data_IF_486200169195
#
_entry.id   IF_486200169195
#
_cell.length_a   1.000
_cell.length_b   1.000
_cell.length_c   1.000
_cell.angle_alpha   90.00
_cell.angle_beta   90.00
_cell.angle_gamma   90.00
#
_symmetry.space_group_name_H-M   'P 1'
#
loop_
_entity.id
_entity.type
_entity.pdbx_description
1 polymer ?
#
# COMPACT_ATOMS: atom_id res chain seq x y z
N UNK A 1 -4.86 7.85 -27.78
CA UNK A 1 -5.01 8.29 -26.39
C UNK A 1 -3.92 8.73 -25.51
N UNK A 2 -4.40 10.19 -24.43
CA UNK A 2 -3.60 10.75 -23.77
C UNK A 2 -3.33 10.24 -22.29
N UNK A 3 -2.39 9.64 -21.96
CA UNK A 3 -2.01 9.23 -20.10
C UNK A 3 -1.11 10.28 -19.49
N UNK A 4 -1.17 10.81 -18.86
CA UNK A 4 -0.04 11.65 -18.04
C UNK A 4 -0.32 10.85 -16.49
N UNK A 5 0.90 10.38 -16.53
CA UNK A 5 1.35 9.93 -15.27
C UNK A 5 2.40 10.38 -14.24
N UNK A 6 1.88 10.39 -13.13
CA UNK A 6 2.91 11.16 -11.95
C UNK A 6 3.84 9.88 -11.13
N UNK A 7 4.84 9.89 -10.37
CA UNK A 7 5.33 9.54 -9.76
C UNK A 7 6.23 8.00 -10.69
N UNK A 8 6.78 8.89 -11.69
CA UNK A 8 7.29 7.62 -12.87
C UNK A 8 9.04 8.17 -11.97
N UNK A 9 9.62 8.53 -11.27
CA UNK A 9 10.88 8.28 -10.67
C UNK A 9 10.85 7.67 -9.30
N UNK A 10 9.28 6.64 -8.74
CA UNK A 10 9.87 5.84 -7.87
C UNK A 10 9.54 4.47 -7.95
N UNK A 11 9.82 3.67 -7.01
CA UNK A 11 9.64 1.97 -7.72
C UNK A 11 8.32 1.58 -8.46
N UNK A 12 7.38 1.65 -8.24
CA UNK A 12 6.16 1.15 -8.75
C UNK A 12 5.81 2.15 -10.25
N UNK A 13 6.39 3.63 -10.07
CA UNK A 13 5.99 3.96 -11.11
C UNK A 13 6.66 4.14 -12.33
N UNK A 14 8.22 3.42 -11.72
CA UNK A 14 8.71 3.25 -13.45
C UNK A 14 9.05 2.19 -13.63
N UNK A 15 8.68 0.90 -12.80
CA UNK A 15 8.29 -0.48 -13.29
C UNK A 15 6.72 -0.32 -14.22
N UNK A 16 6.10 0.57 -13.78
CA UNK A 16 4.95 1.23 -14.94
C UNK A 16 5.42 1.80 -16.06
N UNK A 17 6.30 2.79 -15.95
CA UNK A 17 6.75 3.29 -16.85
C UNK A 17 7.34 2.40 -18.29
N UNK A 18 8.59 1.32 -17.05
CA UNK A 18 8.93 0.49 -18.29
C UNK A 18 8.10 -0.47 -18.56
N UNK A 19 6.83 -1.09 -18.40
CA UNK A 19 5.69 -1.94 -18.39
C UNK A 19 5.26 -1.09 -19.62
N UNK A 20 4.32 0.17 -19.70
CA UNK A 20 3.74 0.95 -20.93
C UNK A 20 4.95 1.28 -22.12
N UNK A 21 6.12 0.73 -22.19
CA UNK A 21 6.92 1.17 -23.33
C UNK A 21 6.68 0.67 -24.56
N UNK A 22 6.72 -0.76 -24.54
CA UNK A 22 5.78 -1.26 -25.71
C UNK A 22 5.11 -0.74 -26.89
N UNK A 23 4.18 -0.39 -25.57
CA UNK A 23 2.45 0.50 -26.37
C UNK A 23 2.56 2.32 -26.59
N UNK A 24 3.86 3.01 -26.53
CA UNK A 24 3.96 3.81 -25.95
C UNK A 24 3.94 4.68 -27.97
N UNK A 25 3.07 5.32 -28.43
CA UNK A 25 2.96 6.04 -29.62
C UNK A 25 2.49 5.06 -30.79
N UNK A 26 2.01 3.83 -29.82
CA UNK A 26 1.19 3.38 -30.92
C UNK A 26 -1.17 3.48 -30.09
N UNK A 27 -0.72 2.77 -28.95
CA UNK A 27 -2.37 2.96 -28.10
C UNK A 27 -2.15 4.04 -27.35
N UNK A 28 -1.88 4.53 -26.58
CA UNK A 28 -1.27 5.78 -26.29
C UNK A 28 0.11 6.69 -26.30
N UNK A 29 -0.24 7.93 -26.31
CA UNK A 29 0.88 9.00 -25.65
C UNK A 29 1.36 9.22 -24.06
N UNK A 30 2.22 9.35 -23.85
CA UNK A 30 2.35 9.48 -22.51
C UNK A 30 3.10 10.68 -21.60
N UNK A 31 2.55 11.15 -20.84
CA UNK A 31 3.08 12.37 -20.04
C UNK A 31 3.71 11.97 -18.74
N UNK A 32 5.01 12.77 -18.49
CA UNK A 32 5.28 12.30 -17.50
C UNK A 32 5.93 13.60 -16.50
N UNK A 33 5.09 13.80 -15.55
CA UNK A 33 5.67 15.00 -14.30
C UNK A 33 6.50 14.62 -13.17
N UNK A 34 7.75 15.22 -13.50
CA UNK A 34 8.94 14.54 -12.94
C UNK A 34 9.67 15.76 -12.11
N UNK A 35 10.05 15.74 -10.71
CA UNK A 35 11.06 16.76 -9.76
C UNK A 35 11.97 16.59 -10.80
N UNK A 36 12.44 17.82 -11.30
CA UNK A 36 14.36 18.45 -12.00
C UNK A 36 14.65 18.43 -10.58
N UNK A 37 15.59 16.79 -11.01
CA UNK A 37 16.32 16.32 -9.72
C UNK A 37 18.21 15.64 -10.70
N UNK A 38 19.05 15.15 -10.23
CA UNK A 38 19.94 14.80 -11.01
C UNK A 38 19.54 13.43 -11.26
N UNK A 39 18.67 12.69 -9.80
CA UNK A 39 18.39 11.06 -10.07
C UNK A 39 17.58 10.88 -11.37
N UNK A 40 16.16 11.80 -10.86
CA UNK A 40 15.59 12.11 -12.68
C UNK A 40 16.05 11.72 -13.50
N UNK A 41 16.94 12.54 -13.72
CA UNK A 41 17.41 13.24 -14.95
C UNK A 41 18.45 11.99 -15.52
N UNK A 42 19.17 11.33 -15.07
CA UNK A 42 19.71 10.29 -15.08
C UNK A 42 18.72 8.98 -15.29
N UNK A 43 17.87 9.19 -14.33
CA UNK A 43 17.23 8.01 -14.69
C UNK A 43 16.10 7.88 -16.11
N UNK A 44 15.92 9.05 -16.70
CA UNK A 44 15.24 8.66 -17.88
C UNK A 44 15.89 9.20 -19.16
N UNK A 45 17.36 9.78 -18.80
CA UNK A 45 18.03 10.06 -19.93
C UNK A 45 18.16 9.10 -21.49
N UNK A 46 17.78 7.73 -20.88
CA UNK A 46 18.31 6.70 -22.05
C UNK A 46 16.70 6.89 -22.95
N UNK A 47 15.56 7.37 -22.60
CA UNK A 47 14.32 7.63 -22.51
C UNK A 47 13.72 8.62 -23.63
N UNK A 48 14.49 9.77 -23.57
CA UNK A 48 14.13 11.16 -23.92
C UNK A 48 13.77 11.32 -25.57
N UNK A 49 14.57 10.31 -26.13
CA UNK A 49 13.71 10.54 -27.56
C UNK A 49 12.70 9.33 -27.88
N UNK A 50 11.88 8.77 -26.76
CA UNK A 50 11.32 7.58 -27.17
C UNK A 50 9.85 8.39 -27.59
N UNK A 51 9.26 7.97 -28.91
CA UNK A 51 8.18 8.39 -29.59
C UNK A 51 6.77 8.20 -28.79
N UNK A 52 6.07 8.88 -28.66
CA UNK A 52 4.67 9.23 -27.69
C UNK A 52 5.08 9.20 -26.16
N UNK A 53 6.27 9.69 -26.04
CA UNK A 53 7.00 10.23 -24.81
C UNK A 53 7.37 11.79 -24.67
N UNK A 54 6.91 12.25 -23.55
CA UNK A 54 6.96 13.59 -23.26
C UNK A 54 6.88 13.49 -21.50
N UNK A 55 8.20 14.22 -21.69
CA UNK A 55 8.93 14.77 -19.71
C UNK A 55 8.50 16.43 -19.35
N UNK A 56 7.77 16.49 -18.51
CA UNK A 56 7.87 17.92 -17.99
C UNK A 56 8.31 17.86 -16.67
N UNK A 57 9.26 18.85 -16.90
CA UNK A 57 10.14 18.79 -15.72
C UNK A 57 9.38 19.82 -14.54
N UNK A 58 8.54 19.39 -13.66
CA UNK A 58 8.20 20.42 -12.48
C UNK A 58 7.73 19.93 -11.13
N UNK A 59 6.56 19.85 -10.63
CA UNK A 59 6.30 19.42 -8.93
C UNK A 59 5.01 19.51 -9.13
N UNK A 60 4.41 19.06 -8.52
CA UNK A 60 2.98 18.54 -8.43
C UNK A 60 2.49 19.21 -7.34
N UNK A 61 3.34 19.99 -6.59
CA UNK A 61 2.69 21.19 -5.62
C UNK A 61 2.19 22.27 -6.39
N UNK A 62 2.62 22.31 -7.50
CA UNK A 62 3.19 23.74 -8.49
C UNK A 62 1.86 23.46 -9.15
N UNK A 63 0.40 24.23 -9.23
CA UNK A 63 -0.75 24.24 -9.55
C UNK A 63 -0.47 24.39 -11.76
N UNK A 64 0.06 25.56 -12.04
CA UNK A 64 0.65 25.21 -13.45
C UNK A 64 1.29 24.25 -13.84
N UNK A 65 2.26 22.89 -13.46
CA UNK A 65 3.05 22.35 -13.80
C UNK A 65 1.74 21.45 -13.76
N UNK A 66 0.91 20.94 -12.86
CA UNK A 66 -0.04 20.02 -12.97
C UNK A 66 -0.76 20.24 -14.20
N UNK A 67 -1.60 21.54 -14.33
CA UNK A 67 -2.51 21.72 -15.16
C UNK A 67 -2.06 21.80 -16.89
N UNK A 68 -1.01 22.33 -16.96
CA UNK A 68 -0.25 21.70 -18.45
C UNK A 68 -0.11 20.26 -18.73
N UNK A 69 -0.22 19.58 -17.87
CA UNK A 69 0.26 17.63 -17.75
C UNK A 69 -0.74 17.50 -17.97
N UNK A 70 -1.93 17.71 -16.96
CA UNK A 70 -3.79 17.12 -16.84
C UNK A 70 -4.32 17.82 -18.67
N UNK A 71 -3.89 18.84 -18.99
CA UNK A 71 -4.50 19.66 -20.43
C UNK A 71 -4.68 18.54 -21.16
N UNK A 72 -5.93 17.95 -21.85
CA UNK A 72 -6.37 16.97 -22.52
C UNK A 72 -5.66 15.53 -22.47
N UNK A 73 -5.60 15.15 -21.24
CA UNK A 73 -5.62 14.20 -20.91
C UNK A 73 -6.75 13.29 -20.49
N UNK A 74 -6.66 11.93 -21.41
CA UNK A 74 -7.81 10.85 -21.15
C UNK A 74 -7.74 10.33 -20.23
N UNK A 75 -6.42 10.11 -19.55
CA UNK A 75 -5.89 8.94 -18.22
C UNK A 75 -5.37 9.88 -17.54
N UNK A 76 -5.18 9.93 -16.17
CA UNK A 76 -4.28 10.13 -15.25
C UNK A 76 -4.34 9.27 -13.71
N UNK A 77 -3.18 8.85 -14.20
CA UNK A 77 -2.09 7.85 -13.49
C UNK A 77 -1.45 8.60 -12.07
N UNK A 78 -2.65 8.55 -10.91
CA UNK A 78 -1.30 9.53 -9.94
C UNK A 78 -0.92 8.19 -8.81
N UNK A 79 0.18 7.89 -9.31
CA UNK A 79 1.20 6.86 -8.28
C UNK A 79 2.00 7.78 -7.67
N UNK A 80 2.26 8.87 -7.50
CA UNK A 80 3.15 9.22 -6.43
C UNK A 80 3.06 10.10 -5.54
N UNK A 81 3.26 9.32 -4.48
CA UNK A 81 3.39 9.18 -3.28
C UNK A 81 4.80 9.76 -2.39
N UNK A 82 4.39 10.20 -0.94
CA UNK A 82 5.59 10.64 -0.33
C UNK A 82 5.57 9.46 0.81
N UNK A 83 6.01 8.42 0.87
CA UNK A 83 5.64 7.13 1.72
C UNK A 83 6.80 7.11 2.65
N UNK A 84 6.40 6.00 3.50
CA UNK A 84 7.15 5.92 4.72
C UNK A 84 8.33 4.72 4.60
N UNK A 85 9.15 4.92 5.25
CA UNK A 85 9.55 5.57 6.62
C UNK A 85 9.52 7.42 6.49
N UNK A 86 9.71 7.61 5.57
CA UNK A 86 10.00 9.12 5.25
C UNK A 86 8.85 10.01 5.51
N UNK A 87 7.72 9.72 5.26
CA UNK A 87 6.14 10.37 5.52
C UNK A 87 5.89 10.15 7.34
N UNK A 88 6.46 9.33 7.69
CA UNK A 88 6.02 9.18 9.12
C UNK A 88 7.12 9.94 9.98
N UNK A 89 8.24 10.37 9.36
CA UNK A 89 9.26 11.97 9.64
C UNK A 89 9.10 12.71 9.51
N UNK A 90 7.93 13.68 8.66
CA UNK A 90 7.97 14.45 8.58
C UNK A 90 6.42 14.98 7.23
N UNK A 91 5.45 14.71 9.02
CA UNK A 91 4.02 14.94 8.85
C UNK A 91 3.69 15.77 8.09
N UNK A 92 3.82 16.97 7.98
CA UNK A 92 3.27 18.07 7.54
C UNK A 92 3.58 17.55 5.36
N UNK A 93 5.02 17.57 5.52
CA UNK A 93 5.73 16.88 4.03
C UNK A 93 4.73 16.11 3.55
N UNK A 94 3.91 15.21 3.95
CA UNK A 94 3.29 14.20 3.61
C UNK A 94 2.06 14.30 3.15
N UNK A 95 1.50 15.08 4.63
CA UNK A 95 -0.13 15.67 4.07
C UNK A 95 0.10 16.24 2.83
N UNK A 96 1.56 17.38 2.51
CA UNK A 96 1.25 18.47 1.40
C UNK A 96 1.22 17.62 0.13
N UNK A 97 2.25 16.78 0.33
CA UNK A 97 2.43 16.06 -0.98
C UNK A 97 1.74 14.27 -1.46
N UNK A 98 1.14 13.86 -0.52
CA UNK A 98 -0.09 13.10 -0.70
C UNK A 98 -1.29 13.37 -0.81
N UNK A 99 -2.27 14.16 0.13
CA UNK A 99 -3.56 15.01 0.11
C UNK A 99 -3.40 16.25 -0.79
N UNK A 100 -2.24 17.51 -1.01
CA UNK A 100 -1.92 18.51 -1.84
C UNK A 100 -1.95 18.20 -2.72
N UNK A 101 -1.54 17.23 -3.16
CA UNK A 101 -1.20 16.69 -5.01
C UNK A 101 -2.12 16.54 -5.18
N UNK A 102 -2.66 15.34 -4.85
CA UNK A 102 -4.15 14.62 -5.16
C UNK A 102 -5.16 15.80 -5.36
N UNK A 103 -5.48 16.59 -4.57
CA UNK A 103 -6.31 18.02 -5.11
C UNK A 103 -5.87 18.94 -6.10
N UNK A 104 -4.63 19.15 -6.04
CA UNK A 104 -4.37 19.80 -7.20
C UNK A 104 -4.69 19.16 -8.79
N UNK A 105 -4.00 17.80 -9.14
CA UNK A 105 -5.07 16.91 -10.03
C UNK A 105 -6.39 17.14 -10.06
N UNK A 106 -7.31 17.06 -9.20
CA UNK A 106 -8.50 17.14 -9.27
C UNK A 106 -9.23 18.38 -9.52
N UNK A 107 -8.40 19.09 -8.74
CA UNK A 107 -8.75 20.65 -8.97
C UNK A 107 -8.42 21.30 -10.44
N UNK A 108 -7.37 20.91 -11.36
CA UNK A 108 -6.68 20.73 -12.36
C UNK A 108 -7.75 20.51 -13.32
N UNK A 109 -8.33 18.98 -13.89
CA UNK A 109 -9.24 18.28 -14.25
C UNK A 109 -10.04 18.90 -14.38
N UNK A 110 -10.75 19.26 -13.20
CA UNK A 110 -12.57 20.20 -12.88
C UNK A 110 -12.30 21.87 -13.51
N UNK A 111 -11.37 22.60 -13.36
CA UNK A 111 -10.94 23.82 -13.82
C UNK A 111 -10.64 23.85 -15.54
N UNK A 112 -10.52 22.68 -16.08
CA UNK A 112 -10.57 22.58 -17.32
C UNK A 112 -11.76 21.77 -18.09
N UNK A 113 -13.02 22.08 -17.49
CA UNK A 113 -13.93 21.25 -17.85
C UNK A 113 -14.08 19.72 -18.47
N UNK A 114 -12.88 19.09 -17.93
CA UNK A 114 -12.55 17.78 -18.05
C UNK A 114 -13.04 16.63 -16.84
N UNK A 115 -14.21 17.04 -16.07
CA UNK A 115 -14.63 15.91 -15.14
C UNK A 115 -15.41 14.58 -15.27
N UNK A 116 -16.03 14.69 -16.57
CA UNK A 116 -16.96 14.01 -17.69
C UNK A 116 -16.29 13.16 -17.94
N UNK A 117 -14.86 13.49 -18.44
CA UNK A 117 -14.06 12.52 -19.61
C UNK A 117 -12.65 12.31 -18.92
N UNK A 118 -11.91 12.65 -18.25
CA UNK A 118 -11.03 12.57 -17.77
C UNK A 118 -11.65 11.06 -16.40
N UNK A 119 -9.92 9.99 -16.99
CA UNK A 119 -10.60 8.72 -15.84
C UNK A 119 -9.06 9.09 -14.93
N UNK A 120 -9.38 9.24 -13.70
CA UNK A 120 -9.07 9.59 -12.61
C UNK A 120 -8.22 8.14 -12.09
N UNK A 121 -7.13 7.16 -11.97
CA UNK A 121 -6.54 6.56 -11.22
C UNK A 121 -5.77 6.95 -10.17
N UNK A 122 -6.10 6.64 -9.01
CA UNK A 122 -5.73 7.20 -7.51
C UNK A 122 -5.17 5.80 -6.84
N UNK A 123 -3.72 5.92 -6.26
CA UNK A 123 -3.27 4.82 -5.56
C UNK A 123 -2.90 4.94 -4.15
N UNK A 124 -4.23 4.00 -3.72
CA UNK A 124 -4.66 3.97 -2.35
C UNK A 124 -3.75 2.91 -1.71
N UNK A 125 -4.01 3.21 -0.61
CA UNK A 125 -2.17 2.03 0.14
C UNK A 125 -3.53 1.54 1.55
N UNK A 126 -2.65 -0.32 1.41
CA UNK A 126 -3.18 -1.16 2.89
C UNK A 126 -3.16 -0.24 3.96
N UNK A 127 -2.58 0.32 4.04
CA UNK A 127 -1.91 1.08 5.56
C UNK A 127 -3.20 1.97 5.75
N UNK A 128 -4.23 2.19 4.82
CA UNK A 128 -5.32 2.46 5.34
C UNK A 128 -6.56 1.90 6.06
N UNK A 129 -6.18 0.63 5.97
CA UNK A 129 -6.99 -0.04 6.52
C UNK A 129 -6.69 -0.60 8.24
N UNK A 130 -5.46 -0.30 8.55
CA UNK A 130 -4.76 -0.72 9.76
C UNK A 130 -4.39 -2.29 9.89
N UNK A 131 -4.50 -2.76 11.09
CA UNK A 131 -4.27 -3.49 11.50
C UNK A 131 -5.13 -4.63 11.48
N UNK A 132 -5.27 -6.36 10.88
CA UNK A 132 -5.89 -7.35 10.82
C UNK A 132 -5.07 -8.39 11.92
N UNK A 133 -5.42 -8.29 12.90
CA UNK A 133 -4.30 -9.37 14.14
C UNK A 133 -4.87 -10.95 14.08
N UNK A 134 -4.39 -11.62 14.75
CA UNK A 134 -4.95 -12.75 14.89
C UNK A 134 -6.59 -12.70 15.71
N UNK A 135 -7.55 -13.34 15.69
CA UNK A 135 -7.64 -14.39 14.60
C UNK A 135 -8.61 -13.76 13.32
N UNK A 136 -8.38 -12.50 13.35
CA UNK A 136 -9.01 -11.75 11.87
C UNK A 136 -7.82 -11.49 11.21
N UNK A 137 -7.12 -12.25 10.10
CA UNK A 137 -6.47 -11.76 9.30
C UNK A 137 -6.76 -10.89 7.64
N UNK A 138 -8.29 -10.94 7.55
CA UNK A 138 -9.04 -11.29 6.54
C UNK A 138 -8.89 -10.30 6.37
N UNK A 139 -9.33 -8.81 5.05
CA UNK A 139 -9.94 -7.77 4.88
C UNK A 139 -10.41 -7.82 3.37
N UNK A 140 -11.35 -6.69 2.98
CA UNK A 140 -12.03 -6.53 1.81
C UNK A 140 -11.95 -4.84 2.03
N UNK A 141 -12.57 -4.76 0.28
CA UNK A 141 -12.94 -3.09 0.19
C UNK A 141 -14.35 -3.16 0.90
N UNK A 142 -14.36 -2.14 1.90
CA UNK A 142 -15.38 -1.47 2.96
C UNK A 142 -15.71 -2.10 4.18
N UNK A 143 -14.78 -2.61 4.97
CA UNK A 143 -13.89 -2.44 5.98
C UNK A 143 -13.75 -1.54 6.99
N UNK A 144 -13.76 -1.14 7.61
CA UNK A 144 -13.80 0.35 8.60
C UNK A 144 -12.24 1.12 8.53
N UNK A 145 -12.23 1.67 8.02
CA UNK A 145 -10.17 2.69 7.77
C UNK A 145 -10.13 2.90 9.53
N UNK A 146 -8.90 2.32 9.90
CA UNK A 146 -8.49 2.15 10.93
C UNK A 146 -7.09 2.76 10.84
N UNK A 147 -6.22 3.38 10.51
CA UNK A 147 -4.85 4.01 10.57
C UNK A 147 -4.97 4.24 11.87
N UNK A 148 -3.50 3.86 12.44
CA UNK A 148 -2.75 4.41 13.42
C UNK A 148 -2.56 5.80 13.38
N UNK A 149 -2.82 6.84 14.53
CA UNK A 149 -2.33 8.01 14.53
C UNK A 149 -1.04 8.15 14.32
N UNK A 150 -0.36 8.05 14.63
CA UNK A 150 1.12 7.85 14.10
C UNK A 150 1.93 7.37 13.01
N UNK A 151 0.77 6.53 11.76
CA UNK A 151 0.96 6.12 10.86
C UNK A 151 0.50 7.60 10.00
N UNK A 152 1.34 8.38 9.84
CA UNK A 152 1.28 9.85 8.98
C UNK A 152 1.18 9.76 7.85
N UNK A 153 1.47 8.49 7.22
CA UNK A 153 1.56 7.66 5.74
C UNK A 153 0.27 7.56 5.27
N UNK A 154 -0.35 7.02 6.18
CA UNK A 154 -1.42 6.03 6.18
C UNK A 154 -2.70 7.11 6.50
N UNK A 155 -2.42 8.19 7.20
CA UNK A 155 -3.28 9.18 7.59
C UNK A 155 -3.77 10.37 6.07
N UNK A 156 -2.44 10.26 6.06
CA UNK A 156 -2.45 11.49 4.27
C UNK A 156 -2.95 10.64 3.27
N UNK A 157 -3.07 9.98 2.95
CA UNK A 157 -3.24 8.76 1.73
C UNK A 157 -5.11 8.77 2.12
N UNK A 158 -5.62 7.96 3.23
CA UNK A 158 -7.04 8.41 3.39
C UNK A 158 -7.52 9.74 3.48
N UNK A 159 -6.92 11.08 3.17
CA UNK A 159 -7.43 11.75 3.52
C UNK A 159 -7.44 12.20 2.10
N UNK A 160 -6.35 11.77 1.03
CA UNK A 160 -6.35 11.91 -0.23
C UNK A 160 -7.41 11.37 -0.94
N UNK A 161 -8.07 9.46 -0.51
CA UNK A 161 -8.61 8.81 -1.37
C UNK A 161 -10.10 9.46 -0.86
N UNK A 162 -10.28 10.06 0.39
CA UNK A 162 -11.82 10.40 0.66
C UNK A 162 -12.25 11.67 -0.59
N UNK A 163 -11.04 12.71 -0.52
CA UNK A 163 -11.08 13.88 -1.58
C UNK A 163 -11.17 13.13 -3.22
N UNK A 164 -10.91 11.87 -3.82
CA UNK A 164 -11.05 11.46 -4.55
C UNK A 164 -12.58 10.85 -4.74
N UNK A 165 -13.20 10.38 -3.66
CA UNK A 165 -14.41 9.39 -3.76
C UNK A 165 -15.43 10.52 -4.11
N UNK A 166 -14.77 11.76 -2.86
CA UNK A 166 -15.44 12.75 -2.98
C UNK A 166 -15.80 14.03 -4.27
N UNK A 167 -15.04 13.67 -5.14
CA UNK A 167 -14.21 15.02 -5.87
C UNK A 167 -15.66 15.20 -6.85
N UNK A 168 -16.22 14.24 -7.40
CA UNK A 168 -17.28 14.85 -8.21
C UNK A 168 -17.07 14.11 -9.69
N UNK A 169 -15.91 13.88 -10.10
CA UNK A 169 -14.93 13.15 -11.03
C UNK A 169 -16.12 11.98 -11.33
N UNK A 170 -16.66 11.73 -13.00
CA UNK A 170 -17.35 10.51 -13.78
C UNK A 170 -16.65 9.29 -13.13
N UNK A 171 -15.06 9.10 -13.66
CA UNK A 171 -14.78 7.84 -13.82
C UNK A 171 -13.55 8.40 -12.79
N UNK A 172 -13.46 7.73 -11.87
CA UNK A 172 -12.47 7.46 -11.05
C UNK A 172 -11.94 6.09 -10.25
N UNK A 173 -10.52 5.64 -9.74
CA UNK A 173 -11.22 4.14 -9.15
C UNK A 173 -9.90 4.45 -8.14
N UNK A 174 -9.71 4.37 -7.19
CA UNK A 174 -8.92 4.27 -5.90
C UNK A 174 -8.67 2.67 -6.15
N UNK A 175 -6.81 2.42 -6.13
CA UNK A 175 -6.57 1.15 -5.91
C UNK A 175 -5.81 0.99 -4.56
N UNK A 176 -5.90 0.21 -3.97
CA UNK A 176 -5.03 0.16 -2.55
C UNK A 176 -3.90 -0.95 -2.90
N UNK A 177 -3.21 -0.22 -2.79
CA UNK A 177 -1.72 -0.99 -2.62
C UNK A 177 -1.02 -1.56 -1.66
N UNK A 178 -1.15 -2.49 -1.94
CA UNK A 178 -0.36 -3.68 -0.94
C UNK A 178 0.90 -3.11 -0.53
N UNK A 179 1.85 -3.85 0.24
CA UNK A 179 3.11 -4.07 0.32
C UNK A 179 4.08 -4.35 -1.04
N UNK A 180 4.81 -3.82 -1.34
CA UNK A 180 5.51 -3.86 -2.66
C UNK A 180 6.97 -5.01 -2.47
N UNK A 181 6.42 -5.94 -3.37
CA UNK A 181 7.94 -6.96 -3.03
C UNK A 181 8.87 -7.03 -4.59
N UNK A 182 10.45 -6.52 -4.51
CA UNK A 182 11.16 -6.46 -5.55
C UNK A 182 12.91 -6.43 -4.48
N UNK A 183 13.05 -5.78 -5.98
CA UNK A 183 14.64 -5.54 -5.15
C UNK A 183 14.80 -4.15 -4.37
N UNK A 184 14.29 -3.41 -4.38
CA UNK A 184 14.36 -2.13 -3.66
C UNK A 184 13.71 -2.86 -2.15
N UNK A 185 12.88 -3.32 -1.83
CA UNK A 185 12.31 -4.20 -0.43
C UNK A 185 13.66 -4.72 0.17
N UNK A 186 14.45 -5.77 -0.64
CA UNK A 186 15.49 -6.26 -0.02
C UNK A 186 16.23 -5.51 0.60
N UNK A 187 16.49 -3.93 -0.31
CA UNK A 187 17.45 -3.29 0.49
C UNK A 187 17.50 -2.18 1.38
N UNK A 188 16.03 -2.60 1.69
CA UNK A 188 16.03 -2.07 2.89
C UNK A 188 15.97 -2.24 4.75
N UNK A 189 16.79 -0.89 4.58
CA UNK A 189 17.89 -0.87 5.91
C UNK A 189 17.14 0.39 7.07
N UNK A 190 16.00 0.19 7.61
CA UNK A 190 15.89 1.44 8.21
C UNK A 190 14.91 0.69 9.39
N UNK A 191 14.62 1.24 10.81
CA UNK A 191 14.01 0.79 11.62
C UNK A 191 12.41 0.65 11.31
N UNK A 192 11.92 0.91 10.35
CA UNK A 192 10.75 0.84 10.05
C UNK A 192 10.15 -0.85 10.08
N UNK A 193 11.30 -2.02 9.83
CA UNK A 193 11.19 -3.16 9.87
C UNK A 193 10.83 -3.87 11.51
N UNK A 194 11.01 -3.15 12.09
CA UNK A 194 10.31 -3.82 13.93
C UNK A 194 9.16 -2.84 13.80
N UNK A 195 8.48 -2.18 12.85
CA UNK A 195 7.19 -1.66 12.79
C UNK A 195 5.59 -3.01 12.81
N UNK A 196 6.82 -3.97 12.00
CA UNK A 196 5.87 -5.46 12.00
C UNK A 196 5.46 -6.54 13.20
N UNK A 197 4.64 -6.34 13.47
CA UNK A 197 4.14 -7.95 14.71
C UNK A 197 5.35 -8.87 14.11
N UNK A 198 5.51 -9.85 14.39
CA UNK A 198 6.19 -11.22 14.37
C UNK A 198 4.99 -12.23 13.16
N UNK A 199 3.87 -12.08 13.72
CA UNK A 199 2.28 -12.67 12.99
C UNK A 199 1.68 -11.56 12.57
N UNK A 200 1.96 -10.94 11.97
CA UNK A 200 1.41 -9.76 10.80
C UNK A 200 1.83 -10.72 9.64
N UNK A 201 0.35 -10.52 8.99
CA UNK A 201 0.35 -10.88 7.44
C UNK A 201 0.12 -10.08 6.38
N UNK A 202 0.64 -10.19 5.16
CA UNK A 202 0.77 -9.17 4.36
C UNK A 202 0.42 -10.14 3.21
N UNK A 203 -0.94 -10.03 2.68
CA UNK A 203 -0.48 -10.31 0.79
C UNK A 203 -0.08 -9.47 -0.50
N UNK A 204 1.23 -9.34 -0.39
CA UNK A 204 2.26 -8.52 -1.07
C UNK A 204 1.72 -8.59 -2.59
N UNK A 205 2.58 -7.56 -3.38
CA UNK A 205 2.40 -7.45 -5.12
C UNK A 205 3.74 -7.06 -4.84
N UNK A 206 4.10 -7.76 -6.18
CA UNK A 206 5.55 -7.28 -6.99
C UNK A 206 5.57 -5.99 -7.48
N UNK A 207 6.49 -5.28 -7.69
CA UNK A 207 6.43 -3.84 -8.57
C UNK A 207 6.53 -4.40 -10.12
N UNK A 208 6.68 -5.36 -10.37
CA UNK A 208 6.40 -6.06 -12.06
C UNK A 208 5.28 -5.97 -12.12
N UNK A 209 4.33 -6.81 -10.98
CA UNK A 209 2.60 -6.53 -11.08
C UNK A 209 1.89 -5.97 -10.86
N UNK A 210 2.04 -4.60 -9.99
CA UNK A 210 2.27 -3.27 -10.09
C UNK A 210 2.34 -2.41 -11.18
N UNK A 211 3.19 -2.68 -11.91
CA UNK A 211 3.50 -2.06 -13.49
C UNK A 211 2.77 -2.42 -14.46
N UNK A 212 2.34 -3.75 -14.20
CA UNK A 212 2.05 -4.92 -15.27
C UNK A 212 0.14 -4.18 -15.39
N UNK A 213 -0.45 -4.22 -14.00
CA UNK A 213 -1.88 -3.23 -13.60
C UNK A 213 -1.85 -2.24 -14.49
N UNK A 214 -0.66 -1.34 -14.09
CA UNK A 214 -0.91 0.26 -15.06
C UNK A 214 -1.21 -0.08 -16.74
N UNK A 215 -0.07 -0.60 -16.87
CA UNK A 215 0.13 -0.90 -18.53
C UNK A 215 -1.27 -1.69 -19.20
N UNK A 216 -1.78 -2.38 -18.48
CA UNK A 216 -3.04 -3.52 -18.88
C UNK A 216 -4.13 -2.82 -19.08
N UNK A 217 -4.26 -1.44 -17.54
CA UNK A 217 -5.50 -0.71 -17.13
C UNK A 217 -5.56 0.47 -19.06
N UNK A 218 -4.47 0.82 -18.67
CA UNK A 218 -4.41 1.72 -20.48
C UNK A 218 -4.58 1.14 -21.60
N UNK A 219 -4.53 0.30 -21.59
CA UNK A 219 -4.05 -0.75 -22.86
C UNK A 219 -5.56 -0.90 -23.57
N UNK A 220 -6.62 -1.79 -22.21
CA UNK A 220 -7.85 -2.20 -22.21
C UNK A 220 -8.73 -0.99 -22.67
N UNK A 221 -8.20 0.59 -21.81
CA UNK A 221 -8.94 1.79 -22.17
C UNK A 221 -8.91 2.15 -23.40
N UNK A 222 -7.75 2.09 -23.97
CA UNK A 222 -7.10 2.25 -25.15
C UNK A 222 -8.45 1.40 -26.66
N UNK A 223 -8.42 0.54 -26.14
CA UNK A 223 -9.06 -0.62 -27.31
C UNK A 223 -10.63 -1.10 -26.73
N UNK A 224 -11.25 0.19 -25.40
CA UNK A 224 -12.14 -0.27 -25.33
C UNK A 224 -12.92 -1.70 -24.51
N UNK A 225 -12.18 -2.38 -24.22
CA UNK A 225 -12.00 -3.33 -23.81
C UNK A 225 -12.53 -3.39 -22.38
N UNK A 226 -11.95 -3.05 -21.17
CA UNK A 226 -12.29 -2.87 -19.97
C UNK A 226 -13.55 -2.28 -19.63
N UNK A 227 -14.28 -3.01 -19.32
CA UNK A 227 -15.62 -2.95 -18.42
C UNK A 227 -16.11 -1.69 -17.62
N UNK A 228 -17.06 -0.99 -18.30
CA UNK A 228 -17.41 0.48 -17.86
C UNK A 228 -17.32 0.24 -15.93
N UNK A 229 -17.95 -0.74 -15.54
CA UNK A 229 -18.22 -0.66 -14.44
C UNK A 229 -17.52 -0.66 -12.93
N UNK A 230 -15.96 -1.01 -13.78
CA UNK A 230 -14.42 -0.40 -13.45
C UNK A 230 -14.68 0.39 -12.75
N UNK A 231 -15.11 1.71 -13.36
CA UNK A 231 -15.07 3.31 -12.60
C UNK A 231 -15.78 3.16 -10.95
N UNK A 232 -15.50 3.97 -10.75
CA UNK A 232 -16.26 4.87 -9.24
C UNK A 232 -16.29 3.59 -8.40
N UNK A 233 -15.29 3.00 -7.94
CA UNK A 233 -14.88 1.62 -6.95
C UNK A 233 -13.36 2.14 -6.53
N UNK A 234 -13.71 1.20 -5.20
CA UNK A 234 -12.22 1.06 -4.54
C UNK A 234 -11.84 -0.42 -5.08
N UNK A 235 -10.79 -0.79 -5.00
CA UNK A 235 -10.11 -1.63 -5.10
C UNK A 235 -8.91 -1.91 -4.30
N UNK A 236 -8.54 -3.62 -3.94
CA UNK A 236 -7.41 -3.34 -3.23
C UNK A 236 -6.43 -4.92 -3.80
N UNK A 237 -5.10 -3.99 -4.37
CA UNK A 237 -3.96 -4.74 -5.19
C UNK A 237 -3.45 -5.42 -4.01
N UNK A 238 -3.61 -6.69 -4.68
CA UNK A 238 -2.84 -8.32 -3.51
C UNK A 238 -2.29 -8.69 -4.79
N UNK A 239 -1.18 -9.49 -4.67
CA UNK A 239 -0.82 -10.29 -5.43
C UNK A 239 -1.47 -12.10 -5.43
N UNK A 240 -2.27 -12.29 -5.22
CA UNK A 240 -2.78 -13.64 -5.16
C UNK A 240 -2.07 -14.56 -3.09
N UNK A 241 -2.94 -15.66 -3.92
CA UNK A 241 -2.36 -16.86 -2.75
C UNK A 241 -0.87 -16.92 -2.52
N UNK A 242 -0.62 -16.79 -3.84
CA UNK A 242 1.59 -17.16 -3.78
C UNK A 242 2.15 -15.89 -3.61
N UNK A 243 1.92 -14.72 -3.31
CA UNK A 243 2.26 -14.02 -2.18
C UNK A 243 1.81 -13.18 -0.74
N UNK A 244 1.16 -14.81 0.13
CA UNK A 244 0.21 -14.42 1.03
C UNK A 244 2.04 -15.06 2.08
N UNK A 245 2.14 -14.39 3.05
CA UNK A 245 3.26 -14.28 4.03
C UNK A 245 2.70 -13.83 4.96
N UNK A 246 3.30 -14.51 6.33
CA UNK A 246 3.53 -13.57 7.57
C UNK A 246 5.01 -13.10 7.94
N UNK A 247 4.99 -12.18 8.51
CA UNK A 247 6.66 -11.74 9.25
C UNK A 247 7.83 -12.81 9.37
N UNK A 248 7.16 -13.36 10.16
CA UNK A 248 8.35 -14.55 11.13
C UNK A 248 8.73 -15.73 10.33
N UNK A 249 7.55 -16.23 9.08
CA UNK A 249 7.96 -16.99 7.96
C UNK A 249 9.14 -16.78 6.94
N UNK A 250 8.27 -15.30 6.64
CA UNK A 250 8.92 -14.32 5.54
C UNK A 250 10.81 -14.30 6.51
N UNK A 251 10.71 -13.93 7.68
CA UNK A 251 12.54 -13.90 8.03
C UNK A 251 13.14 -15.06 8.33
N UNK A 252 12.12 -16.55 8.22
CA UNK A 252 12.25 -17.66 8.74
C UNK A 252 13.31 -18.02 7.44
N UNK A 253 12.38 -17.85 6.36
CA UNK A 253 13.04 -18.09 4.86
C UNK A 253 14.33 -17.31 4.38
N UNK A 254 14.46 -16.15 4.45
CA UNK A 254 15.64 -15.11 4.51
C UNK A 254 16.77 -15.86 5.11
N UNK A 255 16.67 -15.60 6.47
CA UNK A 255 17.38 -16.18 7.40
C UNK A 255 17.92 -17.50 7.21
N UNK A 256 17.14 -18.46 6.72
CA UNK A 256 17.48 -20.02 6.56
C UNK A 256 18.61 -19.94 5.37
N UNK A 257 18.27 -18.77 4.21
CA UNK A 257 19.10 -18.67 3.05
C UNK A 257 20.72 -18.17 3.37
N UNK A 258 20.98 -17.90 4.24
CA UNK A 258 22.41 -17.73 5.31
C UNK A 258 22.55 -19.21 6.52
N UNK A 259 21.74 -19.81 6.21
CA UNK A 259 22.31 -21.27 7.16
C UNK A 259 21.65 -20.99 8.58
N UNK A 260 21.04 -19.98 9.07
CA UNK A 260 19.84 -20.33 10.07
C UNK A 260 18.77 -21.02 10.28
N UNK A 261 18.96 -22.11 10.74
CA UNK A 261 18.35 -22.92 11.57
C UNK A 261 17.25 -22.52 12.44
N UNK A 262 17.64 -21.91 13.52
CA UNK A 262 17.12 -21.30 14.67
C UNK A 262 16.72 -19.77 14.44
N UNK A 263 15.55 -19.42 13.84
CA UNK A 263 15.83 -17.80 13.84
C UNK A 263 15.68 -16.74 15.17
N UNK A 264 15.61 -17.55 16.71
CA UNK A 264 15.48 -16.77 17.53
C UNK A 264 17.05 -16.37 17.63
N UNK A 265 17.86 -17.27 17.29
CA UNK A 265 19.45 -16.68 17.12
C UNK A 265 19.51 -15.34 16.87
N UNK A 266 18.50 -14.78 15.56
CA UNK A 266 18.55 -13.77 14.77
C UNK A 266 17.52 -12.49 15.49
N UNK A 267 16.38 -13.24 15.82
CA UNK A 267 14.95 -12.10 16.05
C UNK A 267 14.66 -12.08 17.76
N UNK A 268 14.74 -11.12 18.06
CA UNK A 268 14.29 -10.42 19.63
C UNK A 268 12.59 -9.98 19.08
N UNK A 269 11.91 -11.25 19.68
CA UNK A 269 10.69 -10.06 19.79
C UNK A 269 10.16 -9.35 20.62
N UNK A 270 10.86 -8.93 21.78
CA UNK A 270 10.60 -7.50 22.31
C UNK A 270 10.93 -6.28 21.61
N UNK A 271 11.70 -6.27 20.38
CA UNK A 271 11.85 -5.11 19.87
C UNK A 271 11.03 -5.04 18.74
N UNK A 272 9.96 -5.99 18.30
CA UNK A 272 9.43 -5.85 17.03
C UNK A 272 8.02 -5.52 18.06
N UNK A 273 7.03 -4.57 17.38
CA UNK A 273 6.14 -3.96 17.54
C UNK A 273 5.07 -5.40 17.90
N UNK A 274 3.94 -4.93 18.87
CA UNK A 274 2.77 -5.90 19.70
C UNK A 274 1.86 -5.47 18.82
N UNK A 275 1.57 -4.71 17.81
CA UNK A 275 0.43 -4.24 17.30
C UNK A 275 0.91 -3.51 15.88
N UNK A 276 0.66 -4.27 14.71
CA UNK A 276 1.08 -3.50 13.64
C UNK A 276 0.36 -2.50 13.08
N UNK A 277 0.94 -1.64 12.26
CA UNK A 277 0.48 -0.70 11.58
C UNK A 277 -0.86 -0.79 10.11
N UNK A 278 -0.71 -1.94 9.84
CA UNK A 278 -1.39 -2.60 8.74
C UNK A 278 -1.04 -3.83 8.30
N UNK A 279 -1.89 -4.81 8.05
CA UNK A 279 -1.54 -6.03 7.16
C UNK A 279 -2.69 -6.80 7.24
N UNK A 280 -2.95 -7.30 5.59
CA UNK A 280 -4.02 -8.31 5.83
C UNK A 280 -3.57 -9.33 4.53
N UNK A 281 -4.76 -10.48 4.66
CA UNK A 281 -4.90 -11.04 3.32
C UNK A 281 -6.15 -10.30 2.98
N UNK A 282 -6.28 -10.32 1.69
CA UNK A 282 -7.41 -10.06 0.53
C UNK A 282 -8.84 -10.97 0.56
N UNK A 283 -9.78 -10.57 1.07
CA UNK A 283 -11.26 -11.22 0.41
C UNK A 283 -11.40 -10.91 -1.20
N UNK A 284 -11.10 -9.75 -1.23
CA UNK A 284 -11.75 -9.44 -2.48
C UNK A 284 -10.52 -9.03 -3.89
N UNK A 285 -9.18 -9.17 -3.51
CA UNK A 285 -8.35 -8.58 -4.46
C UNK A 285 -8.39 -9.49 -5.57
N UNK A 286 -9.01 -10.85 -5.84
CA UNK A 286 -9.29 -11.24 -7.05
C UNK A 286 -10.29 -10.55 -7.96
N UNK A 287 -10.91 -9.44 -7.45
CA UNK A 287 -11.94 -8.87 -8.46
C UNK A 287 -11.30 -7.68 -9.35
N UNK A 288 -10.04 -7.29 -9.01
CA UNK A 288 -8.75 -6.49 -9.69
C UNK A 288 -8.28 -7.34 -10.59
N UNK A 289 -7.65 -8.35 -10.31
CA UNK A 289 -7.18 -9.54 -11.28
C UNK A 289 -8.39 -9.67 -12.36
N UNK A 290 -9.80 -10.00 -11.61
CA UNK A 290 -10.67 -10.24 -13.20
C UNK A 290 -10.81 -9.25 -14.20
N UNK A 291 -10.41 -7.57 -14.04
CA UNK A 291 -10.62 -6.85 -14.32
C UNK A 291 -9.64 -6.57 -15.58
N UNK A 292 -8.16 -6.94 -15.20
CA UNK A 292 -6.73 -6.11 -14.98
C UNK A 292 -6.00 -7.48 -15.46
N UNK A 293 -5.58 -8.50 -15.40
CA UNK A 293 -4.95 -9.47 -15.36
C UNK A 293 -3.34 -9.27 -15.27
N UNK A 294 -3.04 -8.59 -14.52
CA UNK A 294 -1.74 -9.08 -13.62
C UNK A 294 -1.22 -9.21 -12.89
N UNK A 295 -1.38 -10.20 -12.41
CA UNK A 295 -0.87 -11.24 -11.68
C UNK A 295 0.13 -11.77 -12.56
N UNK A 296 1.63 -12.38 -12.18
CA UNK A 296 2.31 -13.29 -12.37
C UNK A 296 3.77 -13.76 -11.78
N UNK A 297 3.54 -13.03 -10.68
CA UNK A 297 4.69 -13.15 -9.69
C UNK A 297 4.43 -13.70 -8.15
N UNK A 298 5.42 -14.36 -7.97
CA UNK A 298 5.20 -15.18 -6.13
C UNK A 298 6.18 -14.06 -5.34
N UNK A 299 5.89 -14.85 -3.90
CA UNK A 299 6.81 -14.47 -2.86
C UNK A 299 8.31 -15.28 -3.19
N UNK A 300 8.61 -15.93 -3.99
CA UNK A 300 9.79 -16.57 -5.21
C UNK A 300 10.61 -15.27 -5.57
N UNK A 301 10.08 -14.14 -6.30
CA UNK A 301 10.47 -13.17 -6.92
C UNK A 301 11.01 -12.40 -5.89
N UNK A 302 10.81 -12.04 -4.55
CA UNK A 302 11.16 -11.19 -3.37
C UNK A 302 12.53 -11.73 -2.82
N UNK A 303 12.04 -13.28 -2.80
CA UNK A 303 13.41 -14.15 -2.14
C UNK A 303 14.55 -14.14 -3.31
N UNK A 304 14.39 -14.48 -4.29
CA UNK A 304 15.44 -14.09 -5.32
C UNK A 304 16.14 -12.85 -5.49
N UNK A 305 15.28 -12.04 -4.96
CA UNK A 305 15.60 -10.30 -5.05
C UNK A 305 17.14 -10.27 -3.84
N UNK A 306 16.78 -11.19 -2.57
CA UNK A 306 17.02 -10.59 -1.83
C UNK A 306 18.26 -11.70 -1.43
N UNK A 307 18.21 -13.08 -1.89
CA UNK A 307 19.63 -13.92 -2.25
C UNK A 307 20.41 -13.25 -2.92
N UNK A 308 20.28 -12.56 -4.18
CA UNK A 308 21.02 -11.65 -5.10
C UNK A 308 21.88 -10.42 -4.26
N UNK A 309 20.80 -9.47 -3.57
CA UNK A 309 21.63 -8.89 -2.82
C UNK A 309 22.44 -9.20 -1.46
N UNK A 310 22.36 -10.17 -1.17
CA UNK A 310 23.71 -11.11 0.00
C UNK A 310 24.47 -11.35 -0.85
N UNK A 311 24.59 -11.58 -2.09
CA UNK A 311 26.17 -11.80 -2.35
C UNK A 311 27.03 -13.07 -1.94
N UNK A 312 28.16 -12.38 -1.95
CA UNK A 312 28.93 -13.22 -0.90
C UNK A 312 28.78 -13.89 0.73
N UNK A 313 28.12 -12.83 1.28
CA UNK A 313 27.33 -12.76 2.48
C UNK A 313 27.24 -14.54 2.78
N UNK A 314 26.20 -14.72 1.71
CA UNK A 314 25.15 -16.29 1.35
C UNK A 314 26.09 -17.29 1.92
N UNK A 315 27.48 -17.38 1.03
CA UNK A 315 28.23 -18.60 0.92
C UNK A 315 29.06 -18.85 2.30
N UNK A 316 29.41 -17.49 2.51
CA UNK A 316 30.23 -17.27 3.79
C UNK A 316 29.21 -18.03 5.24
N UNK A 317 28.15 -17.18 5.55
CA UNK A 317 27.14 -17.39 6.04
C UNK A 317 26.89 -18.93 6.59
N UNK A 318 26.34 -19.49 5.13
CA UNK A 318 26.24 -20.81 5.66
C UNK A 318 27.39 -21.75 5.69
N UNK A 319 29.00 -21.16 5.37
CA UNK A 319 29.78 -21.84 5.80
C UNK A 319 29.77 -22.23 7.49
N UNK A 320 29.72 -20.46 7.91
CA UNK A 320 29.96 -20.15 9.41
C UNK A 320 29.05 -21.06 10.18
N UNK A 321 27.66 -21.21 9.70
CA UNK A 321 26.74 -21.59 10.09
C UNK A 321 26.52 -23.57 10.42
N UNK A 322 27.45 -24.04 9.70
CA UNK A 322 27.76 -25.76 9.79
C UNK A 322 28.85 -25.55 10.55
N UNK A 323 29.45 -24.81 11.66
CA UNK A 323 30.46 -25.05 13.05
C UNK A 323 30.15 -25.24 14.01
N UNK A 324 30.45 -25.87 14.64
CA UNK A 324 29.86 -26.01 16.17
C UNK A 324 29.86 -24.33 16.51
N UNK A 325 28.33 -24.05 16.76
CA UNK A 325 28.37 -22.58 17.70
C UNK A 325 27.99 -21.36 16.61
N UNK A 326 28.27 -22.08 15.19
CA UNK A 326 28.14 -21.14 14.43
C UNK A 326 27.15 -20.29 13.96
N UNK A 327 25.95 -21.09 13.94
CA UNK A 327 24.53 -20.36 14.34
C UNK A 327 24.53 -19.18 14.93
N UNK A 328 24.62 -19.63 16.56
CA UNK A 328 24.99 -18.14 17.75
C UNK A 328 25.57 -17.50 17.13
N UNK A 329 27.00 -17.61 16.41
CA UNK A 329 27.59 -16.52 16.18
C UNK A 329 27.18 -16.00 14.95
N UNK A 330 26.57 -16.47 14.06
CA UNK A 330 25.96 -15.42 12.81
C UNK A 330 24.99 -15.21 13.52
N UNK A 331 24.19 -15.45 14.25
CA UNK A 331 23.18 -14.63 15.24
C UNK A 331 23.45 -13.23 15.51
N UNK A 332 24.77 -13.72 16.04
CA UNK A 332 24.91 -12.17 17.15
C UNK A 332 25.29 -11.21 16.27
N UNK A 333 26.15 -11.78 14.87
CA UNK A 333 26.86 -10.83 13.91
C UNK A 333 25.64 -10.09 13.31
N UNK A 334 24.38 -10.50 13.25
CA UNK A 334 23.29 -9.63 13.04
C UNK A 334 22.61 -9.20 13.73
N UNK A 335 22.53 -9.58 14.79
CA UNK A 335 21.64 -8.66 16.20
C UNK A 335 22.47 -7.69 16.56
N UNK A 336 23.97 -7.70 15.86
CA UNK A 336 24.56 -6.17 16.20
C UNK A 336 23.71 -5.10 14.89
N UNK A 337 24.29 -5.68 13.82
CA UNK A 337 23.55 -4.91 13.10
C UNK A 337 22.29 -3.89 13.34
N UNK A 338 21.47 -5.05 14.01
CA UNK A 338 20.12 -4.66 14.31
C UNK A 338 20.55 -3.82 15.45
N UNK A 339 20.90 -3.42 16.32
CA UNK A 339 21.13 -3.05 17.62
C UNK A 339 21.17 -1.64 16.75
N UNK A 340 22.02 -1.25 16.29
CA UNK A 340 22.31 0.00 15.33
C UNK A 340 20.82 0.70 14.99
N UNK A 341 20.22 -0.09 14.47
CA UNK A 341 19.02 0.13 13.46
C UNK A 341 17.67 0.45 15.11
N UNK A 342 18.18 -0.30 16.08
CA UNK A 342 17.30 0.13 17.19
C UNK A 342 17.27 1.01 18.00
N UNK A 343 18.73 1.64 18.18
CA UNK A 343 18.97 3.12 18.87
C UNK A 343 18.86 3.79 18.06
N UNK A 344 18.67 4.00 16.73
CA UNK A 344 18.69 5.22 15.87
C UNK A 344 17.41 5.86 16.26
N UNK A 345 17.36 7.23 15.93
CA UNK A 345 15.89 8.08 15.90
C UNK A 345 15.15 7.31 14.99
N UNK A 346 13.82 7.17 15.70
CA UNK A 346 13.00 6.32 15.18
C UNK A 346 12.83 5.01 15.21
N UNK A 347 13.67 4.51 15.94
CA UNK A 347 14.24 3.02 16.48
C UNK A 347 12.93 2.82 17.98
N UNK A 348 12.76 1.95 17.84
CA UNK A 348 12.04 1.25 19.34
C UNK A 348 13.03 1.50 20.48
N UNK A 349 14.13 1.08 20.60
CA UNK A 349 14.86 2.00 21.91
C UNK A 349 14.99 3.37 21.92
N UNK A 350 15.09 3.97 21.23
CA UNK A 350 15.15 5.54 20.96
C UNK A 350 13.69 5.81 21.34
N UNK A 351 12.89 5.41 20.86
CA UNK A 351 11.62 5.58 21.54
C UNK A 351 11.61 5.67 22.95
N UNK A 352 11.80 4.22 23.58
CA UNK A 352 11.83 4.41 24.97
C UNK A 352 12.79 4.85 25.89
N UNK A 353 13.85 5.31 25.08
CA UNK A 353 14.80 5.90 26.12
C UNK A 353 14.18 7.75 26.23
N UNK A 354 13.47 8.06 24.96
CA UNK A 354 13.05 9.59 24.93
C UNK A 354 11.49 9.67 25.78
N UNK A 355 10.97 9.15 26.34
CA UNK A 355 9.49 8.79 26.56
C UNK A 355 8.37 8.94 25.12
N UNK A 356 8.76 8.21 24.09
CA UNK A 356 7.75 8.22 22.93
C UNK A 356 7.41 6.63 22.87
N UNK A 357 6.53 6.07 23.83
CA UNK A 357 6.55 4.75 23.24
C UNK A 357 4.74 4.91 23.10
N UNK A 358 4.42 5.45 22.92
CA UNK A 358 3.18 5.99 22.24
C UNK A 358 2.91 5.54 20.39
N UNK A 359 4.31 6.13 19.93
CA UNK A 359 3.80 5.72 18.55
C UNK A 359 4.51 4.50 18.09
N UNK A 360 4.78 3.92 18.78
CA UNK A 360 4.85 2.46 18.47
C UNK A 360 4.64 1.24 19.74
N UNK A 361 3.68 0.77 19.92
CA UNK A 361 3.63 -0.51 21.37
C UNK A 361 4.46 -1.21 20.97
N UNK A 362 5.96 -1.31 21.59
CA UNK A 362 6.58 -2.66 21.23
C UNK A 362 6.87 -3.49 22.35
N UNK A 363 7.45 -4.90 22.12
CA UNK A 363 7.23 -5.64 23.19
C UNK A 363 8.34 -5.60 24.03
N UNK A 364 9.62 -4.42 23.80
CA UNK A 364 10.24 -3.69 25.31
C UNK A 364 9.89 -2.74 26.45
N UNK A 365 8.51 -2.45 25.79
CA UNK A 365 7.36 -2.29 26.63
C UNK A 365 7.05 -3.32 27.61
N UNK A 366 7.31 -3.88 28.57
CA UNK A 366 7.02 -4.79 29.11
C UNK A 366 5.93 -4.03 30.44
N UNK A 367 4.39 -4.15 29.84
CA UNK A 367 3.29 -4.49 30.15
C UNK A 367 3.07 -5.15 31.08
N UNK A 368 3.63 -5.27 32.88
CA UNK A 368 2.97 -6.25 33.37
C UNK A 368 1.93 -7.44 32.95
N UNK A 369 2.07 -8.41 32.63
CA UNK A 369 1.01 -9.04 32.39
C UNK A 369 0.31 -9.69 31.01
N UNK A 370 0.82 -9.11 30.34
CA UNK A 370 0.50 -9.27 28.67
C UNK A 370 1.31 -10.40 28.05
N UNK A 371 1.43 -11.76 27.58
CA UNK A 371 2.27 -12.12 26.92
C UNK A 371 3.09 -11.88 25.96
N UNK A 372 4.55 -12.02 25.47
CA UNK A 372 5.21 -11.86 24.30
C UNK A 372 4.31 -11.70 23.14
N UNK A 373 4.00 -11.65 22.21
CA UNK A 373 3.79 -12.21 20.86
C UNK A 373 4.73 -13.61 20.70
N UNK A 374 3.79 -14.51 20.84
CA UNK A 374 4.15 -16.09 20.79
C UNK A 374 4.77 -16.19 19.23
N UNK A 375 5.43 -17.42 18.98
CA UNK A 375 5.41 -17.53 17.49
C UNK A 375 4.52 -17.99 17.26
N UNK A 376 4.04 -17.61 15.51
CA UNK A 376 2.54 -17.82 15.32
C UNK A 376 1.87 -19.43 15.62
N UNK A 377 0.99 -19.53 15.87
CA UNK A 377 0.48 -20.58 16.24
C UNK A 377 0.61 -21.13 14.81
N UNK A 378 1.30 -22.67 14.46
CA UNK A 378 1.10 -23.62 13.12
C UNK A 378 -0.21 -23.29 12.60
N UNK A 379 -0.29 -21.83 11.74
CA UNK A 379 -1.25 -22.10 10.66
C UNK A 379 -2.13 -23.25 10.31
N UNK A 380 -2.75 -23.96 10.16
CA UNK A 380 -3.33 -25.18 9.48
C UNK A 380 -3.68 -24.30 8.49
N UNK A 381 -3.57 -24.68 7.23
CA UNK A 381 -4.05 -23.99 5.86
C UNK A 381 -5.41 -24.14 5.54
N UNK A 382 -6.02 -24.58 6.60
CA UNK A 382 -7.68 -24.71 6.54
C UNK A 382 -8.32 -23.25 5.71
N UNK A 383 -8.18 -23.18 4.47
CA UNK A 383 -9.12 -22.20 3.99
C UNK A 383 -10.03 -21.65 5.34
N UNK A 384 -10.12 -20.37 5.66
CA UNK A 384 -11.84 -19.98 6.53
C UNK A 384 -12.74 -20.18 5.53
N UNK A 385 -12.97 -21.00 4.87
CA UNK A 385 -14.40 -22.24 4.28
C UNK A 385 -15.37 -21.34 5.15
N UNK A 386 -16.23 -20.52 4.74
CA UNK A 386 -17.47 -20.58 4.88
C UNK A 386 -18.13 -21.08 6.19
N UNK A 387 -17.51 -20.89 7.49
CA UNK A 387 -17.90 -20.91 8.62
C UNK A 387 -17.93 -20.13 9.41
N UNK A 388 -17.27 -18.67 8.77
CA UNK A 388 -17.36 -17.24 9.85
C UNK A 388 -17.84 -16.25 9.39
N UNK A 389 -18.56 -16.06 7.97
CA UNK A 389 -19.14 -15.12 7.71
C UNK A 389 -20.65 -15.35 7.94
N UNK A 390 -20.99 -14.59 9.06
CA UNK A 390 -22.50 -14.61 9.61
C UNK A 390 -23.53 -13.89 8.12
N UNK A 391 -22.99 -13.70 7.30
CA UNK A 391 -23.19 -13.03 6.27
C UNK A 391 -23.85 -13.60 4.91
N UNK A 392 -23.07 -14.82 4.64
CA UNK A 392 -23.38 -15.87 4.02
C UNK A 392 -24.53 -16.51 4.29
N UNK A 393 -25.72 -16.98 3.51
CA UNK A 393 -26.58 -17.26 3.88
C UNK A 393 -27.63 -17.59 4.50
N UNK A 394 -28.35 -16.92 4.81
CA UNK A 394 -29.85 -16.85 4.85
C UNK A 394 -30.58 -16.67 3.23
N UNK A 395 -30.64 -18.31 2.96
CA UNK A 395 -31.59 -18.16 2.08
C UNK A 395 -32.72 -18.32 3.15
N UNK A 396 -33.69 -17.21 2.94
CA UNK A 396 -35.08 -17.02 3.78
C UNK A 396 -35.79 -17.48 2.94
N UNK A 397 -36.23 -18.84 3.03
CA UNK A 397 -37.61 -19.20 2.60
C UNK A 397 -38.82 -18.61 3.25
N UNK A 398 -39.61 -17.59 2.27
CA UNK A 398 -40.87 -17.25 2.95
C UNK A 398 -41.59 -17.59 4.36
N UNK A 399 -41.70 -16.86 4.68
CA UNK A 399 -42.96 -16.92 5.72
C UNK A 399 -43.72 -16.52 5.59
N UNK A 400 -44.88 -17.21 5.74
CA UNK A 400 -45.95 -16.61 5.80
C UNK A 400 -46.42 -15.24 6.16
N UNK A 401 -47.17 -14.12 5.67
CA UNK A 401 -47.53 -12.70 6.59
C UNK A 401 -48.25 -12.35 7.71
N UNK A 402 -47.65 -12.08 9.09
CA UNK A 402 -48.16 -11.47 9.89
C UNK A 402 -48.41 -10.19 10.08
N UNK A 403 -49.49 -9.69 10.10
CA UNK A 403 -50.16 -8.63 10.49
C UNK A 403 -49.59 -7.42 10.93
N UNK A 404 -49.66 -6.16 10.47
CA UNK A 404 -49.06 -5.05 11.13
C UNK A 404 -49.81 -4.53 12.59
N UNK A 405 -48.28 -4.48 13.23
CA UNK A 405 -48.70 -3.09 14.18
C UNK A 405 -46.80 -3.25 14.79
N UNK A 406 -46.56 -2.02 14.00
CA UNK A 406 -45.08 -1.79 14.44
C UNK A 406 -45.43 -0.37 15.86
N UNK A 407 -44.42 -0.60 16.45
CA UNK A 407 -44.54 0.09 17.56
C UNK A 407 -44.06 2.07 17.22
N UNK A 408 -45.06 2.53 17.70
CA UNK A 408 -45.07 3.78 17.83
C UNK A 408 -43.91 4.59 18.52
N UNK A 409 -43.23 5.68 18.14
CA UNK A 409 -41.64 6.57 18.55
C UNK A 409 -42.48 7.51 19.16
N UNK A 410 -42.52 8.19 19.97
CA UNK A 410 -42.71 9.42 20.58
C UNK A 410 -42.65 10.51 19.97
N UNK A 411 -42.90 11.59 19.50
CA UNK A 411 -42.23 12.67 18.33
C UNK A 411 -41.41 13.55 19.11
N UNK A 412 -40.60 14.09 18.38
CA UNK A 412 -40.09 15.42 18.94
C UNK A 412 -40.57 16.43 18.29
N UNK A 413 -40.98 17.70 18.96
CA UNK A 413 -41.44 18.57 18.51
C UNK A 413 -40.90 20.02 17.26
N UNK A 414 -42.18 19.93 16.45
CA UNK A 414 -41.95 20.83 15.87
C UNK A 414 -41.40 22.34 16.03
N UNK A 415 -40.21 22.90 15.40
CA UNK A 415 -39.96 24.22 15.42
C UNK A 415 -40.64 24.72 14.15
N UNK A 416 -41.77 25.42 14.06
CA UNK A 416 -42.14 26.13 13.06
C UNK A 416 -41.10 27.70 12.70
N UNK A 417 -41.06 27.70 11.01
CA UNK A 417 -40.43 28.45 10.08
C UNK A 417 -41.72 29.97 10.08
N UNK A 418 -41.74 30.54 10.92
CA UNK A 418 -41.92 32.35 10.11
C UNK A 418 -40.66 32.77 9.19
N UNK A 419 -40.95 33.14 8.24
CA UNK A 419 -40.39 33.67 6.94
C UNK A 419 -40.47 35.50 7.52
N UNK A 420 -39.60 36.47 7.55
CA UNK A 420 -39.24 37.40 6.86
C UNK A 420 -38.40 38.26 6.56
N UNK A 421 -38.13 38.12 4.92
CA UNK A 421 -36.96 39.77 4.69
C UNK A 421 -37.39 40.99 4.73
N UNK A 422 -36.61 41.48 4.77
CA UNK A 422 -36.25 42.31 3.71
C UNK A 422 -34.69 42.91 3.32
N UNK A 423 -34.35 43.09 2.09
CA UNK A 423 -33.18 43.58 2.00
C UNK A 423 -33.27 45.51 1.83
N UNK A 424 -31.72 46.47 1.76
CA UNK A 424 -31.18 46.55 0.95
C UNK A 424 -29.97 45.66 1.11
#
# INVERSE_FOLDING_TARGET
MRVFMTGAGGGMGFESFKAMLPDLGKLYDLVLLLRDSEKNRKLFAPYMDTKGLTIHWGDLLNREDVADCVQGADIVLHIAAFVSPQADYFPRKAMANNYGSTRNLIEAIQSLDQGDSTRFVYIGTVAETGDRMPPIHWGRVGDPIKPSMFDYYAVSKVAAERYVIESGLTYWVSLRQTGIIGPAMAKIRDPIQFHNCLDNVLEYASDRDSGRLMRNLCAYEAEGTLDPSFWGHVYNIGGGESCRVDTYTMYKIMYGEIGIKNIDYVIDPKVNATRNFHGQYYLDSDKLENYLHFRSDSMQYFYDAYLKELGPAKPFGRIICKLPGGQKLMGAIIKSTFNKLLESEHGPRYWLKNNMEDHMPTGAVARPGRPFPRKPAKWTTSPIGTRWCPWTTATTKPSPRASSTGPIWPGLPNSGAESSSPRP
#
